data_IF_606897165388
#
_entry.id   IF_606897165388
#
_cell.length_a   1.000
_cell.length_b   1.000
_cell.length_c   1.000
_cell.angle_alpha   90.00
_cell.angle_beta   90.00
_cell.angle_gamma   90.00
#
_symmetry.space_group_name_H-M   'P 1'
#
loop_
_entity.id
_entity.type
_entity.pdbx_description
1 polymer ?
#
# COMPACT_ATOMS: atom_id res chain seq x y z
N UNK A 1 -13.29 10.81 -8.01
CA UNK A 1 -12.12 10.56 -8.09
C UNK A 1 -11.94 12.51 -8.55
N UNK A 2 -12.17 13.35 -9.50
CA UNK A 2 -12.06 14.80 -9.56
C UNK A 2 -11.71 15.40 -7.60
N UNK A 3 -12.60 15.38 -7.15
CA UNK A 3 -12.39 15.79 -5.80
C UNK A 3 -11.47 15.41 -4.85
N UNK A 4 -10.88 13.88 -4.81
CA UNK A 4 -9.86 13.89 -4.36
C UNK A 4 -8.75 14.35 -4.53
N UNK A 5 -8.63 14.33 -6.57
CA UNK A 5 -7.19 14.73 -7.07
C UNK A 5 -7.06 16.08 -6.73
N UNK A 6 -8.29 16.84 -7.01
CA UNK A 6 -7.82 18.26 -6.10
C UNK A 6 -7.46 18.59 -4.85
N UNK A 7 -7.90 17.44 -3.82
CA UNK A 7 -7.39 17.35 -2.34
C UNK A 7 -6.05 16.85 -2.40
N UNK A 8 -5.59 16.01 -2.98
CA UNK A 8 -4.07 15.59 -3.22
C UNK A 8 -3.20 17.00 -3.60
N UNK A 9 -3.86 18.12 -4.65
CA UNK A 9 -3.10 19.03 -5.28
C UNK A 9 -3.44 19.97 -3.95
N UNK A 10 -3.94 20.08 -3.22
CA UNK A 10 -4.15 20.83 -2.44
C UNK A 10 -2.97 20.81 -1.08
N UNK A 11 -2.71 19.42 -0.94
CA UNK A 11 -1.65 19.17 -0.06
C UNK A 11 -0.10 19.07 -1.03
N UNK A 12 -0.07 18.60 -2.27
CA UNK A 12 1.47 18.96 -2.47
C UNK A 12 1.32 20.27 -2.80
N UNK A 13 0.70 21.30 -3.05
CA UNK A 13 0.75 23.06 -3.34
C UNK A 13 1.36 23.29 -1.90
N UNK A 14 0.60 22.72 -0.63
CA UNK A 14 1.30 22.90 0.40
C UNK A 14 2.75 22.84 1.19
N UNK A 15 3.02 21.38 0.27
CA UNK A 15 4.67 21.09 0.60
C UNK A 15 5.57 22.00 -0.02
N UNK A 16 4.80 22.61 -1.29
CA UNK A 16 5.97 23.57 -2.23
C UNK A 16 5.88 24.77 -1.41
N UNK A 17 5.06 25.21 -1.05
CA UNK A 17 5.17 26.44 -0.73
C UNK A 17 5.59 26.64 0.92
N UNK A 18 5.39 25.75 1.85
CA UNK A 18 6.33 25.92 2.72
C UNK A 18 7.73 25.25 2.42
N UNK A 19 8.18 25.24 1.38
CA UNK A 19 9.68 24.76 0.81
C UNK A 19 10.21 23.54 1.33
N UNK A 20 9.71 22.79 1.95
CA UNK A 20 9.93 21.21 2.49
C UNK A 20 9.67 20.25 1.75
N UNK A 21 9.00 20.28 0.20
CA UNK A 21 9.52 19.46 -0.99
C UNK A 21 10.38 18.66 -1.39
N UNK A 22 11.69 19.36 -1.11
CA UNK A 22 12.99 17.93 -1.54
C UNK A 22 13.28 17.39 -0.51
N UNK A 23 12.35 17.33 1.09
CA UNK A 23 12.98 16.46 1.74
C UNK A 23 11.28 15.93 2.78
N UNK A 24 10.85 15.73 1.04
CA UNK A 24 9.24 15.24 1.32
C UNK A 24 9.05 14.00 0.46
N UNK A 25 8.88 12.61 0.83
CA UNK A 25 8.32 11.57 0.43
C UNK A 25 6.62 11.63 0.58
N UNK A 26 6.53 11.55 -0.89
CA UNK A 26 4.90 11.57 -1.05
C UNK A 26 4.83 9.78 -1.53
N UNK A 27 3.77 9.55 -1.10
CA UNK A 27 3.39 7.84 -2.26
C UNK A 27 1.85 8.09 -2.15
N UNK A 28 1.20 7.79 -3.17
CA UNK A 28 0.00 7.60 -3.57
C UNK A 28 -0.06 6.19 -4.05
N UNK A 29 -1.69 5.62 -3.30
CA UNK A 29 -1.67 4.39 -3.71
C UNK A 29 -3.44 3.97 -3.11
N UNK A 30 -3.72 2.75 -3.85
CA UNK A 30 -4.73 2.17 -3.43
C UNK A 30 -4.65 0.98 -2.21
N UNK A 31 -5.48 1.01 -1.29
CA UNK A 31 -5.98 -0.20 -0.53
C UNK A 31 -6.52 -1.42 -1.58
N UNK A 32 -7.12 -1.45 -2.55
CA UNK A 32 -7.52 -2.77 -3.54
C UNK A 32 -7.73 -2.63 -4.59
N UNK A 33 -8.00 -3.54 -5.27
CA UNK A 33 -8.92 -3.16 -6.65
C UNK A 33 -10.57 -2.33 -6.94
N UNK A 34 -10.77 -1.82 -7.44
CA UNK A 34 -11.80 -1.03 -7.77
C UNK A 34 -12.60 -2.19 -7.86
N UNK A 35 -14.09 -1.85 -7.66
CA UNK A 35 -15.47 -2.86 -7.60
C UNK A 35 -15.92 -3.18 -8.48
N UNK A 36 -15.72 -2.55 -9.90
CA UNK A 36 -15.77 -3.29 -11.37
C UNK A 36 -15.31 -3.50 -11.64
N UNK A 37 -15.38 -4.34 -13.14
CA UNK A 37 -14.78 -4.73 -13.77
C UNK A 37 -13.83 -3.68 -14.21
N UNK A 38 -14.84 -2.77 -15.08
CA UNK A 38 -14.85 -1.78 -15.72
C UNK A 38 -13.57 -0.99 -15.38
N UNK A 39 -13.86 -0.42 -14.18
CA UNK A 39 -12.52 0.43 -13.49
C UNK A 39 -11.14 -0.02 -13.28
N UNK A 40 -10.77 -0.90 -13.14
CA UNK A 40 -9.79 -2.48 -12.93
C UNK A 40 -9.36 -3.07 -14.43
N UNK A 41 -10.06 -2.42 -15.66
CA UNK A 41 -9.37 -3.08 -16.53
C UNK A 41 -7.78 -2.05 -17.22
N UNK A 42 -7.29 -2.90 -18.17
CA UNK A 42 -7.26 -4.15 -18.64
C UNK A 42 -7.15 -5.44 -17.30
N UNK A 43 -7.28 -5.11 -16.21
CA UNK A 43 -6.63 -6.25 -15.38
C UNK A 43 -8.02 -7.19 -14.63
N UNK A 44 -7.88 -8.43 -14.46
CA UNK A 44 -9.19 -9.15 -14.54
C UNK A 44 -9.38 -8.86 -13.00
N UNK A 45 -10.65 -8.76 -12.46
CA UNK A 45 -10.83 -9.11 -11.56
C UNK A 45 -11.39 -8.04 -10.76
N UNK A 46 -12.04 -7.85 -9.25
CA UNK A 46 -12.60 -6.87 -8.57
C UNK A 46 -11.92 -6.54 -7.09
N UNK A 47 -12.21 -5.76 -6.12
CA UNK A 47 -12.33 -6.07 -5.04
C UNK A 47 -13.13 -7.57 -4.77
N UNK A 48 -12.49 -8.02 -3.50
CA UNK A 48 -12.78 -9.39 -2.74
C UNK A 48 -12.31 -10.34 -4.04
N UNK A 49 -11.48 -10.42 -5.22
CA UNK A 49 -10.43 -11.11 -5.53
C UNK A 49 -9.27 -11.04 -5.59
N UNK A 50 -8.25 -12.11 -5.76
CA UNK A 50 -7.11 -12.03 -5.81
C UNK A 50 -6.22 -11.97 -7.25
N UNK A 51 -7.56 -12.25 -7.86
CA UNK A 51 -6.78 -11.58 -9.18
C UNK A 51 -6.30 -10.73 -9.83
N UNK A 52 -5.57 -9.92 -10.60
CA UNK A 52 -4.80 -8.79 -10.71
C UNK A 52 -5.50 -7.48 -10.64
N UNK A 53 -6.52 -7.88 -10.93
CA UNK A 53 -7.77 -6.51 -10.81
C UNK A 53 -8.23 -6.24 -9.38
N UNK A 54 -8.23 -7.37 -8.89
CA UNK A 54 -8.80 -7.15 -7.39
C UNK A 54 -7.45 -6.71 -6.39
N UNK A 55 -6.25 -6.72 -6.84
CA UNK A 55 -4.64 -6.61 -5.72
C UNK A 55 -3.36 -6.05 -6.70
N UNK A 56 -3.62 -5.66 -7.86
CA UNK A 56 -2.72 -4.62 -8.73
C UNK A 56 -3.23 -3.25 -8.53
N UNK A 57 -2.95 -2.46 -8.16
CA UNK A 57 -2.88 -0.68 -7.72
C UNK A 57 -2.39 -0.10 -8.26
N UNK A 58 -2.74 1.04 -8.74
CA UNK A 58 -1.66 2.35 -8.88
C UNK A 58 -0.55 2.51 -7.69
N UNK A 59 0.43 2.82 -7.80
CA UNK A 59 0.78 3.45 -6.68
C UNK A 59 2.26 4.38 -7.63
N UNK A 60 2.53 5.44 -6.88
CA UNK A 60 3.15 6.69 -7.15
C UNK A 60 4.18 7.10 -6.15
N UNK A 61 5.66 7.02 -6.38
CA UNK A 61 6.14 7.54 -5.19
C UNK A 61 6.68 9.00 -5.94
N UNK A 62 6.94 10.26 -4.99
CA UNK A 62 7.63 11.32 -5.11
C UNK A 62 8.27 11.85 -4.34
N UNK A 63 9.76 12.45 -5.15
CA UNK A 63 11.00 12.77 -3.68
C UNK A 63 11.40 13.85 -4.61
N UNK A 64 11.27 14.82 -5.23
CA UNK A 64 11.88 15.81 -5.06
C UNK A 64 13.49 15.80 -5.03
N UNK A 65 14.60 16.07 -6.15
CA UNK A 65 15.26 15.90 -5.87
C UNK A 65 16.08 14.31 -5.80
N UNK A 66 15.48 13.74 -5.49
CA UNK A 66 15.74 11.61 -5.35
C UNK A 66 15.26 11.16 -6.09
N UNK A 67 14.36 11.15 -6.83
CA UNK A 67 12.88 10.13 -7.51
C UNK A 67 13.98 10.84 -8.97
N UNK A 68 13.80 10.15 -9.90
CA UNK A 68 13.74 10.67 -11.92
C UNK A 68 12.07 10.65 -12.31
N UNK A 69 11.86 12.27 -12.10
CA UNK A 69 10.91 12.45 -13.15
C UNK A 69 9.85 11.25 -14.13
N UNK A 70 8.81 11.48 -14.06
CA UNK A 70 8.18 10.14 -14.99
C UNK A 70 8.64 8.67 -15.14
N UNK A 71 9.98 8.64 -14.11
CA UNK A 71 10.74 7.13 -14.19
C UNK A 71 9.40 5.87 -13.91
N UNK A 72 9.83 4.70 -14.59
CA UNK A 72 8.55 3.68 -14.47
C UNK A 72 9.02 2.57 -14.04
N UNK A 73 9.27 1.95 -12.37
CA UNK A 73 9.14 0.67 -11.96
C UNK A 73 8.40 -0.58 -12.18
N UNK A 74 9.08 -1.49 -12.48
CA UNK A 74 8.66 -2.79 -13.27
C UNK A 74 8.81 -3.46 -12.42
N UNK A 75 9.62 -3.64 -10.98
CA UNK A 75 10.40 -4.87 -10.00
C UNK A 75 9.42 -4.74 -8.91
N UNK A 76 9.12 -6.15 -8.64
CA UNK A 76 7.85 -6.90 -8.03
C UNK A 76 8.24 -6.07 -6.66
N UNK A 77 7.27 -5.69 -6.13
CA UNK A 77 6.71 -5.04 -4.94
C UNK A 77 5.53 -5.05 -4.18
N UNK A 78 5.17 -5.16 -3.05
CA UNK A 78 3.98 -5.16 -2.47
C UNK A 78 3.60 -4.13 -0.42
N UNK A 79 2.75 -3.92 -0.56
CA UNK A 79 2.12 -3.59 0.21
C UNK A 79 2.80 -3.52 2.00
N UNK A 80 3.70 -4.94 2.05
CA UNK A 80 4.41 -5.02 3.23
C UNK A 80 5.54 -4.78 2.96
N UNK A 81 5.99 -3.71 2.01
CA UNK A 81 7.25 -3.24 2.06
C UNK A 81 7.65 -1.94 2.19
N UNK A 82 6.76 -1.57 2.60
CA UNK A 82 6.20 0.13 2.16
C UNK A 82 7.02 0.17 4.08
N UNK A 83 6.50 -0.76 5.00
CA UNK A 83 6.87 -0.69 6.30
C UNK A 83 8.95 -0.63 6.71
N UNK A 84 9.46 -1.80 6.13
CA UNK A 84 10.85 -1.98 5.98
C UNK A 84 11.33 -1.21 5.54
N UNK A 85 10.74 0.05 4.38
CA UNK A 85 11.31 0.91 3.39
C UNK A 85 11.58 2.13 4.04
N UNK A 86 10.05 2.24 4.58
CA UNK A 86 10.22 4.00 5.55
C UNK A 86 10.61 3.78 6.60
N UNK A 87 11.17 2.86 7.58
CA UNK A 87 11.65 2.81 8.86
C UNK A 87 13.27 2.67 8.12
N UNK A 88 13.86 2.24 6.89
CA UNK A 88 15.08 2.47 6.53
C UNK A 88 15.28 3.79 5.62
N UNK A 89 14.31 4.61 5.51
CA UNK A 89 14.49 5.91 4.73
C UNK A 89 14.76 6.91 6.03
N UNK A 90 13.84 6.39 6.96
CA UNK A 90 13.63 7.52 8.79
C UNK A 90 14.54 7.12 9.32
N UNK A 91 16.03 5.98 9.10
CA UNK A 91 17.38 6.01 9.89
C UNK A 91 16.97 5.27 11.45
N UNK A 92 15.83 4.01 11.23
CA UNK A 92 15.24 3.16 12.15
C UNK A 92 16.09 2.09 11.95
N UNK A 93 15.42 0.94 12.66
CA UNK A 93 15.78 -0.37 12.61
C UNK A 93 14.66 -1.33 12.91
N UNK A 94 14.60 -2.23 11.57
CA UNK A 94 13.74 -3.18 11.50
C UNK A 94 13.95 -4.12 12.54
N UNK A 95 14.70 -3.95 13.43
CA UNK A 95 14.89 -5.80 14.15
C UNK A 95 13.75 -5.75 15.21
N UNK A 96 13.26 -6.76 15.06
CA UNK A 96 12.63 -7.33 16.25
C UNK A 96 12.40 -8.69 16.51
N UNK A 97 11.47 -9.27 17.49
CA UNK A 97 11.60 -10.72 17.60
C UNK A 97 11.02 -11.34 16.48
N UNK A 98 9.94 -10.74 15.67
CA UNK A 98 9.56 -11.75 14.38
C UNK A 98 10.11 -11.19 13.06
N UNK A 99 9.89 -12.23 12.50
CA UNK A 99 10.31 -11.81 11.25
C UNK A 99 9.65 -11.24 10.32
N UNK A 100 9.76 -10.20 9.56
CA UNK A 100 8.90 -9.65 8.61
C UNK A 100 9.05 -10.03 7.63
N UNK A 101 7.81 -10.04 6.66
CA UNK A 101 7.14 -10.46 5.46
C UNK A 101 7.54 -9.33 4.53
N UNK A 102 7.76 -8.16 4.79
CA UNK A 102 8.50 -6.89 3.75
C UNK A 102 10.40 -6.46 3.85
N UNK A 103 10.51 -6.05 2.20
CA UNK A 103 11.64 -5.92 2.37
C UNK A 103 11.87 -4.56 1.99
N UNK A 104 13.45 -4.21 2.60
CA UNK A 104 13.64 -2.40 2.54
C UNK A 104 13.65 -2.13 0.74
N UNK A 105 12.80 -1.51 0.18
CA UNK A 105 12.95 -1.65 -1.26
C UNK A 105 13.90 0.03 -1.25
N UNK A 106 14.17 0.46 -0.82
CA UNK A 106 14.76 1.77 -1.48
C UNK A 106 15.96 2.02 -2.44
N UNK A 107 16.69 0.65 -2.48
CA UNK A 107 17.40 0.96 -3.63
C UNK A 107 16.71 0.42 -4.83
N UNK A 108 15.24 -0.17 -5.08
CA UNK A 108 14.86 -0.46 -6.02
C UNK A 108 13.88 0.82 -6.50
N UNK A 109 13.39 1.80 -5.33
CA UNK A 109 12.88 3.03 -5.70
C UNK A 109 13.62 4.08 -6.22
N UNK A 110 14.86 3.97 -5.29
CA UNK A 110 15.88 5.07 -5.96
C UNK A 110 16.77 5.29 -6.38
N UNK A 111 17.64 3.97 -6.13
CA UNK A 111 18.45 3.41 -7.80
C UNK A 111 18.04 2.29 -8.65
N UNK A 112 16.86 1.87 -8.87
CA UNK A 112 16.52 1.59 -10.17
C UNK A 112 16.78 0.16 -10.21
N UNK A 113 17.79 -0.43 -8.99
CA UNK A 113 18.13 -1.98 -8.92
C UNK A 113 16.66 -2.84 -9.19
N UNK A 114 17.16 -3.76 -9.25
CA UNK A 114 16.41 -5.66 -8.91
C UNK A 114 15.79 -5.41 -8.03
N UNK A 115 14.24 -5.72 -7.48
CA UNK A 115 13.86 -6.36 -6.44
C UNK A 115 14.47 -7.59 -6.22
N UNK A 116 14.64 -7.71 -4.86
CA UNK A 116 14.96 -8.98 -3.89
C UNK A 116 13.49 -9.74 -3.91
N UNK A 117 12.70 -9.06 -3.95
CA UNK A 117 11.05 -10.38 -4.03
C UNK A 117 11.18 -10.96 -4.87
N UNK A 118 11.51 -12.61 -4.64
CA UNK A 118 10.68 -13.24 -5.53
C UNK A 118 9.71 -13.90 -5.60
N UNK A 119 8.94 -13.73 -4.53
CA UNK A 119 7.68 -14.24 -4.18
C UNK A 119 6.32 -13.34 -3.34
N UNK A 120 5.31 -13.86 -3.13
CA UNK A 120 4.35 -13.30 -2.36
C UNK A 120 3.19 -13.92 -2.29
N UNK A 121 3.15 -13.86 -0.92
CA UNK A 121 1.68 -14.74 -0.67
C UNK A 121 0.15 -13.76 -0.81
N UNK A 122 -0.42 -14.00 -1.58
CA UNK A 122 -1.80 -13.01 -1.73
C UNK A 122 -2.52 -13.36 -0.80
N UNK A 123 -2.87 -14.54 -0.55
CA UNK A 123 -3.99 -15.39 0.21
C UNK A 123 -3.45 -16.63 0.69
N UNK A 124 -3.73 -16.53 2.32
CA UNK A 124 -3.52 -18.04 2.62
C UNK A 124 -4.86 -19.18 2.91
N UNK A 125 -4.22 -20.04 3.51
CA UNK A 125 -5.66 -21.28 3.71
C UNK A 125 -6.38 -21.17 4.72
N UNK A 126 -7.50 -21.35 4.44
CA UNK A 126 -9.25 -21.03 5.80
C UNK A 126 -9.26 -19.78 5.46
N UNK A 127 -8.79 -18.64 5.00
CA UNK A 127 -9.11 -17.51 4.20
C UNK A 127 -11.03 -17.89 3.54
N UNK A 128 -11.21 -16.38 3.94
CA UNK A 128 -12.89 -16.02 2.67
C UNK A 128 -12.71 -16.15 1.18
N UNK A 129 -11.54 -15.96 0.95
CA UNK A 129 -11.01 -16.24 -0.59
C UNK A 129 -10.14 -17.20 -0.54
N UNK A 130 -9.61 -17.60 -2.07
CA UNK A 130 -9.32 -18.74 -2.99
C UNK A 130 -7.70 -18.19 -2.46
N UNK A 131 -6.94 -19.47 -1.98
CA UNK A 131 -5.55 -19.44 -1.35
C UNK A 131 -4.60 -18.86 -2.41
N UNK A 132 -4.04 -18.00 -2.35
CA UNK A 132 -3.39 -17.55 -4.06
C UNK A 132 -1.84 -16.87 -3.32
N UNK A 133 -1.21 -17.12 -5.03
CA UNK A 133 0.08 -16.63 -4.27
C UNK A 133 1.04 -16.25 -5.89
N UNK A 134 2.04 -15.41 -5.86
CA UNK A 134 3.13 -15.47 -6.93
C UNK A 134 4.45 -15.61 -6.33
N UNK A 135 5.13 -16.49 -7.10
CA UNK A 135 6.55 -16.66 -7.36
C UNK A 135 6.65 -16.69 -8.95
N UNK A 136 7.58 -15.45 -8.93
CA UNK A 136 8.04 -15.40 -9.90
C UNK A 136 7.22 -14.87 -11.23
N UNK A 137 7.64 -15.78 -12.53
CA UNK A 137 6.10 -15.32 -13.55
C UNK A 137 5.31 -16.04 -13.05
N UNK A 138 5.05 -17.10 -12.05
CA UNK A 138 3.93 -18.03 -12.00
C UNK A 138 2.71 -17.36 -10.58
N UNK A 139 1.62 -17.21 -10.88
CA UNK A 139 0.15 -16.84 -10.03
C UNK A 139 -0.51 -17.90 -9.89
N UNK A 140 -0.55 -18.42 -9.09
CA UNK A 140 -1.71 -19.54 -8.14
C UNK A 140 -3.14 -18.32 -7.96
N UNK A 141 -4.31 -19.06 -8.03
CA UNK A 141 -5.77 -18.63 -7.78
C UNK A 141 -6.42 -20.06 -7.62
N UNK A 142 -6.63 -20.49 -6.16
CA UNK A 142 -7.13 -21.39 -6.11
C UNK A 142 -6.43 -22.77 -6.63
N UNK A 143 -6.95 -23.05 -7.71
CA UNK A 143 -6.33 -24.00 -8.56
C UNK A 143 -5.74 -24.05 -9.53
N UNK A 144 -6.28 -22.87 -10.19
CA UNK A 144 -6.12 -22.17 -11.82
C UNK A 144 -4.59 -21.44 -11.79
N UNK A 145 -3.65 -21.67 -12.54
CA UNK A 145 -2.16 -21.57 -13.04
C UNK A 145 -2.19 -20.16 -13.97
N UNK A 146 -1.65 -19.13 -13.85
CA UNK A 146 -1.44 -18.16 -14.80
C UNK A 146 0.37 -17.84 -14.77
N UNK A 147 0.76 -17.25 -15.97
CA UNK A 147 1.85 -16.96 -16.16
C UNK A 147 2.40 -15.36 -16.27
N UNK A 148 2.36 -14.71 -15.63
CA UNK A 148 1.88 -13.13 -15.69
C UNK A 148 3.30 -12.64 -16.66
N UNK A 149 4.06 -13.11 -16.86
CA UNK A 149 4.95 -12.54 -18.50
C UNK A 149 4.34 -12.73 -20.01
N UNK A 150 3.67 -13.99 -19.99
CA UNK A 150 3.00 -14.12 -21.16
C UNK A 150 1.43 -13.53 -21.26
N UNK A 151 0.81 -13.64 -19.97
CA UNK A 151 -0.99 -13.87 -19.69
C UNK A 151 -0.68 -12.92 -18.67
N UNK A 152 -0.31 -11.39 -18.42
CA UNK A 152 -0.18 -10.33 -17.57
C UNK A 152 -2.16 -10.12 -17.22
N UNK A 153 -2.55 -10.29 -17.80
CA UNK A 153 -4.06 -10.32 -17.88
C UNK A 153 -5.14 -12.05 -17.18
N UNK A 154 -4.50 -12.59 -16.83
CA UNK A 154 -4.73 -13.99 -16.26
C UNK A 154 -6.12 -14.54 -16.92
N UNK A 155 -5.85 -14.69 -18.27
CA UNK A 155 -6.71 -15.33 -19.15
C UNK A 155 -6.89 -17.16 -19.36
N UNK A 156 -5.48 -17.22 -19.67
CA UNK A 156 -5.50 -18.02 -19.69
C UNK A 156 -4.94 -19.82 -18.35
N UNK A 157 -5.65 -19.90 -17.78
CA UNK A 157 -5.06 -21.30 -17.58
C UNK A 157 -4.45 -22.12 -17.80
N UNK A 158 -2.92 -22.38 -17.18
CA UNK A 158 -2.23 -23.36 -17.74
C UNK A 158 -1.94 -24.46 -16.33
N UNK A 159 -3.03 -24.61 -15.76
CA UNK A 159 -2.29 -25.74 -14.55
C UNK A 159 -2.24 -26.77 -14.99
N UNK A 160 -2.90 -27.66 -15.83
CA UNK A 160 -3.17 -28.75 -16.63
C UNK A 160 -1.67 -29.05 -17.56
N UNK A 161 -1.49 -28.06 -17.76
CA UNK A 161 0.31 -27.86 -18.52
C UNK A 161 1.08 -28.13 -17.99
N UNK A 162 0.83 -27.44 -16.26
CA UNK A 162 2.12 -27.34 -15.73
C UNK A 162 1.49 -27.83 -13.72
N UNK A 163 1.13 -28.90 -14.03
CA UNK A 163 0.65 -29.24 -12.77
C UNK A 163 1.51 -29.45 -11.64
N UNK A 164 3.09 -29.93 -12.05
CA UNK A 164 4.29 -29.75 -10.89
C UNK A 164 4.26 -28.29 -10.00
N UNK A 165 4.29 -26.92 -11.08
CA UNK A 165 3.99 -25.88 -10.89
C UNK A 165 3.06 -25.65 -9.40
N UNK A 166 1.75 -26.16 -9.66
CA UNK A 166 0.53 -25.93 -9.13
C UNK A 166 0.52 -26.96 -7.43
N UNK A 167 1.51 -27.74 -7.50
CA UNK A 167 2.08 -28.49 -6.24
C UNK A 167 2.79 -27.81 -5.14
N UNK A 168 3.88 -27.01 -6.18
CA UNK A 168 5.23 -26.55 -5.40
C UNK A 168 4.51 -24.79 -4.89
N UNK A 169 3.62 -24.50 -5.40
CA UNK A 169 3.15 -23.25 -5.18
C UNK A 169 2.01 -23.61 -4.11
N UNK A 170 0.60 -24.92 -4.28
CA UNK A 170 0.23 -25.25 -3.43
C UNK A 170 0.74 -25.70 -1.82
N UNK A 171 1.82 -26.14 -1.93
CA UNK A 171 2.74 -26.68 -1.36
C UNK A 171 3.75 -25.20 -0.45
N UNK A 172 4.02 -24.32 -0.72
CA UNK A 172 4.28 -23.14 -0.63
C UNK A 172 3.61 -22.36 0.09
N UNK A 173 2.29 -22.42 0.01
CA UNK A 173 1.22 -21.79 0.12
C UNK A 173 0.65 -22.36 2.06
N UNK A 174 0.82 -23.27 1.64
CA UNK A 174 0.41 -23.96 2.95
C UNK A 174 1.64 -23.82 4.17
N UNK A 175 2.96 -24.29 3.67
CA UNK A 175 4.27 -23.77 4.57
C UNK A 175 3.60 -22.60 5.45
N UNK A 176 3.94 -21.33 4.14
CA UNK A 176 3.55 -19.57 4.98
C UNK A 176 2.06 -19.90 5.20
N UNK A 177 1.35 -20.48 5.49
CA UNK A 177 -0.25 -20.56 6.08
C UNK A 177 0.10 -20.75 7.53
N UNK A 178 0.94 -21.99 7.59
CA UNK A 178 1.42 -22.63 9.00
C UNK A 178 2.13 -21.98 9.82
N UNK A 179 2.85 -20.52 9.21
CA UNK A 179 3.51 -19.99 10.40
C UNK A 179 2.76 -18.75 10.81
N UNK A 180 1.81 -18.67 10.17
CA UNK A 180 0.27 -17.63 11.07
C UNK A 180 0.63 -18.08 12.62
N UNK A 181 0.25 -17.04 13.20
CA UNK A 181 -0.15 -17.23 14.65
C UNK A 181 -1.55 -17.95 14.44
N UNK A 182 -1.73 -19.30 15.32
CA UNK A 182 -3.21 -19.24 15.96
C UNK A 182 -4.18 -18.10 14.91
N UNK A 183 -5.22 -18.08 14.77
CA UNK A 183 -6.30 -17.15 15.07
C UNK A 183 -7.05 -17.83 16.40
N UNK A 184 -6.70 -17.49 17.89
CA UNK A 184 -7.23 -17.97 18.87
C UNK A 184 -8.74 -18.04 18.58
N UNK A 185 -9.51 -18.32 19.98
CA UNK A 185 -11.09 -18.10 19.96
C UNK A 185 -11.61 -16.48 19.57
N UNK A 186 -11.30 -16.06 18.17
CA UNK A 186 -11.82 -14.64 17.77
C UNK A 186 -13.10 -14.96 17.93
N UNK A 187 -14.33 -14.49 18.49
CA UNK A 187 -15.44 -14.03 18.34
C UNK A 187 -15.74 -13.31 17.08
N UNK A 188 -16.27 -13.75 16.35
CA UNK A 188 -16.82 -13.09 14.95
C UNK A 188 -17.31 -11.91 15.04
N UNK A 189 -17.84 -11.19 16.05
CA UNK A 189 -17.91 -9.96 16.53
C UNK A 189 -17.22 -9.66 16.80
N UNK A 190 -16.69 -8.08 16.61
CA UNK A 190 -15.62 -7.37 17.30
C UNK A 190 -16.83 -7.36 18.93
N UNK A 191 -15.63 -7.75 19.96
CA UNK A 191 -16.03 -7.28 21.34
C UNK A 191 -14.53 -6.76 22.14
N UNK A 192 -15.09 -5.88 23.01
CA UNK A 192 -16.02 -4.91 23.06
C UNK A 192 -16.39 -3.92 20.76
N UNK A 193 -17.56 -3.96 21.10
CA UNK A 193 -17.94 -3.14 19.79
C UNK A 193 -16.92 -1.78 19.71
N UNK A 194 -17.07 -1.37 17.82
CA UNK A 194 -15.95 -0.28 17.88
C UNK A 194 -16.62 1.43 18.79
N UNK A 195 -15.26 2.09 18.94
CA UNK A 195 -14.32 1.94 18.12
C UNK A 195 -13.51 1.22 18.64
N UNK A 196 -12.46 0.21 18.52
CA UNK A 196 -11.26 -0.52 18.71
C UNK A 196 -10.51 0.57 17.92
N UNK A 197 -9.37 0.93 18.56
CA UNK A 197 -8.15 1.45 18.02
C UNK A 197 -7.22 0.48 17.87
N UNK A 198 -6.94 0.69 16.58
CA UNK A 198 -5.72 -0.60 16.84
C UNK A 198 -4.55 0.45 17.00
N UNK A 199 -3.49 -0.55 17.55
CA UNK A 199 -2.41 0.60 18.05
C UNK A 199 -2.41 0.33 19.62
N UNK A 200 -3.33 0.47 20.16
CA UNK A 200 -3.23 1.02 21.47
C UNK A 200 -2.38 0.75 22.21
N UNK A 201 -2.02 0.10 22.49
CA UNK A 201 -1.32 -1.12 23.15
C UNK A 201 -0.05 -0.78 22.91
N UNK A 202 0.52 -0.89 21.40
CA UNK A 202 1.85 -0.66 20.93
C UNK A 202 2.17 0.61 20.78
N UNK A 203 1.16 1.98 21.03
CA UNK A 203 1.25 3.36 21.42
C UNK A 203 1.73 3.06 23.03
N UNK A 204 1.32 2.50 23.53
CA UNK A 204 1.65 2.68 25.01
C UNK A 204 2.76 3.10 25.39
N UNK A 205 3.62 2.28 24.44
CA UNK A 205 5.55 2.97 24.75
C UNK A 205 5.41 3.39 23.99
N UNK A 206 4.85 4.71 23.07
CA UNK A 206 5.25 5.88 22.28
C UNK A 206 6.78 5.90 22.75
N UNK A 207 8.59 6.37 21.77
CA UNK A 207 9.38 7.08 22.57
C UNK A 207 8.89 8.40 23.16
N UNK A 208 9.82 8.89 23.96
CA UNK A 208 9.28 10.45 24.59
C UNK A 208 9.56 11.84 23.19
N UNK A 209 11.11 10.78 22.82
CA UNK A 209 11.34 11.81 21.49
C UNK A 209 10.13 12.24 20.54
N UNK A 210 9.01 11.38 20.13
CA UNK A 210 8.02 11.35 19.38
C UNK A 210 7.18 12.48 19.70
N UNK A 211 6.71 11.93 21.06
CA UNK A 211 5.83 12.87 22.10
C UNK A 211 6.01 14.11 22.25
N UNK A 212 7.04 14.75 22.68
CA UNK A 212 7.80 15.50 22.52
C UNK A 212 7.28 16.76 20.98
N UNK A 213 7.99 15.87 20.13
CA UNK A 213 8.01 16.61 18.69
C UNK A 213 6.52 16.75 18.64
N UNK A 214 5.14 15.78 18.78
CA UNK A 214 4.30 16.12 18.10
C UNK A 214 3.49 17.03 19.42
N UNK A 215 3.64 17.21 20.78
CA UNK A 215 3.61 18.52 21.41
C UNK A 215 4.33 20.04 21.32
N UNK A 216 5.60 19.53 20.42
CA UNK A 216 5.62 20.95 20.27
C UNK A 216 5.18 21.48 19.10
N UNK A 217 5.03 21.01 18.01
CA UNK A 217 3.57 20.95 16.95
C UNK A 217 2.55 21.43 17.01
N UNK A 218 1.93 21.10 18.09
CA UNK A 218 0.34 20.91 18.23
C UNK A 218 0.15 22.31 19.26
N UNK A 219 1.52 22.56 20.48
CA UNK A 219 1.84 23.66 20.81
C UNK A 219 1.60 25.31 19.94
N UNK A 220 2.65 25.18 19.40
CA UNK A 220 3.15 25.88 17.90
C UNK A 220 2.22 26.23 16.81
N UNK A 221 1.42 25.33 16.58
CA UNK A 221 0.58 25.17 15.73
C UNK A 221 -1.06 25.72 16.38
N UNK A 222 -1.25 26.84 15.26
CA UNK A 222 -2.23 27.69 15.44
C UNK A 222 -3.65 27.39 15.24
N UNK A 223 -3.89 27.04 16.56
CA UNK A 223 -5.07 26.79 17.09
C UNK A 223 -6.66 27.28 16.74
N UNK A 224 -6.89 28.41 16.70
CA UNK A 224 -7.82 29.19 16.26
C UNK A 224 -7.53 30.12 14.86
N UNK A 225 -8.47 30.04 14.11
CA UNK A 225 -8.16 30.89 12.42
C UNK A 225 -9.07 32.13 12.47
N UNK A 226 -9.11 33.50 12.08
CA UNK A 226 -10.57 34.00 11.80
C UNK A 226 -11.09 33.75 10.83
N UNK A 227 -12.58 33.50 10.51
CA UNK A 227 -12.91 33.54 9.07
C UNK A 227 -12.11 33.90 8.12
N UNK A 228 -11.39 33.03 7.26
CA UNK A 228 -10.83 33.70 6.20
C UNK A 228 -9.41 33.66 5.97
N UNK A 229 -8.92 33.51 7.31
CA UNK A 229 -7.32 33.89 7.60
C UNK A 229 -6.91 32.64 7.34
N UNK A 230 -7.40 31.43 7.20
CA UNK A 230 -6.19 30.08 7.53
C UNK A 230 -5.48 29.73 6.41
N UNK A 231 -4.53 29.31 6.24
CA UNK A 231 -3.30 29.08 5.21
C UNK A 231 -3.96 28.25 4.03
N UNK A 232 -5.38 27.20 4.16
CA UNK A 232 -5.76 26.75 3.09
C UNK A 232 -6.85 27.76 2.40
N UNK A 233 -7.53 26.70 1.32
CA UNK A 233 -8.35 27.64 0.91
C UNK A 233 -9.35 28.35 1.20
N UNK A 234 -10.27 29.07 1.32
CA UNK A 234 -11.47 29.00 1.74
C UNK A 234 -12.37 27.98 1.09
N UNK A 235 -13.22 27.26 2.13
CA UNK A 235 -14.51 26.70 1.43
C UNK A 235 -15.18 27.32 0.96
N UNK A 236 -15.69 26.60 -0.47
CA UNK A 236 -16.42 27.41 -1.45
C UNK A 236 -17.64 27.47 -0.91
N UNK A 237 -17.72 29.26 -0.57
CA UNK A 237 -19.03 29.75 -0.71
C UNK A 237 -20.21 29.22 -1.03
N UNK A 238 -20.38 28.63 -1.26
CA UNK A 238 -21.51 27.73 -2.74
C UNK A 238 -21.78 26.57 -2.42
N UNK A 239 -20.86 25.62 -2.01
CA UNK A 239 -20.38 24.89 -1.66
C UNK A 239 -20.35 23.65 -3.26
N UNK A 240 -19.82 24.74 -4.04
CA UNK A 240 -19.09 24.44 -5.40
C UNK A 240 -17.66 24.25 -5.46
N UNK A 241 -16.73 23.39 -5.22
CA UNK A 241 -14.97 23.42 -5.64
C UNK A 241 -15.16 23.97 -7.16
N UNK A 242 -14.32 25.21 -7.79
CA UNK A 242 -14.20 25.81 -8.32
C UNK A 242 -12.56 25.59 -9.28
N UNK A 243 -12.00 24.33 -9.57
CA UNK A 243 -10.63 24.00 -9.91
C UNK A 243 -10.49 25.30 -10.44
N UNK A 244 -8.99 25.76 -11.13
CA UNK A 244 -8.61 26.30 -12.01
C UNK A 244 -7.51 26.00 -12.01
N UNK A 245 -6.77 25.10 -11.51
CA UNK A 245 -5.62 24.58 -11.52
C UNK A 245 -5.56 23.56 -13.24
N UNK A 246 -3.97 23.73 -13.56
CA UNK A 246 -4.34 22.77 -15.30
C UNK A 246 -4.17 21.46 -15.13
N UNK A 247 -4.49 20.72 -13.90
CA UNK A 247 -4.37 18.88 -13.70
C UNK A 247 -3.42 18.32 -13.91
N UNK A 248 -1.83 19.13 -14.73
CA UNK A 248 -0.82 18.69 -14.48
C UNK A 248 -0.04 18.15 -13.17
#
# INVERSE_FOLDING_TARGET
>A
IRCLDEAVGRIVHSIEQLGIAENTLIIFTNDNGGLTEEVNRPWRGTKNTTFEGGIRVPCVFRWLGVITPTSVCKELMHVTDLFSTLVSIGGGSTKQALPLDGHDMSSVIFEGKKSQRTEMLIEATGSVRLPSMRSGQWKLVGEALFNLQTDPYEHDDVSELHPEIVIELRERILALSAERPPLGDLSHVMDPALPFVYGQLENASTPEEIRSHVEKARREQQQVWEAGTYPWPPPPQDGQITYEGDGR
#
